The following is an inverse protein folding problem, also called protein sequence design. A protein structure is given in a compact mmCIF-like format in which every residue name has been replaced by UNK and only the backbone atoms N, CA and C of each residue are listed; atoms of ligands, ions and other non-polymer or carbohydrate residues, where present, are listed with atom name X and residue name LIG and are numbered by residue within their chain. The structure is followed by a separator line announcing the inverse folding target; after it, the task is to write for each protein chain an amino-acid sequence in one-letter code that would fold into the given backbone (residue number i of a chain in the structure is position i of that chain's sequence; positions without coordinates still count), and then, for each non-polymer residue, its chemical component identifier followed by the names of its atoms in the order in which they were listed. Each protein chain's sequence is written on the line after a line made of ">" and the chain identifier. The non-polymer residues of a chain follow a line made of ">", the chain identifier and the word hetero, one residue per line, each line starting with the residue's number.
data_IF_550269107459
#
_entry.id   IF_550269107459
#
_cell.length_a   1.000
_cell.length_b   1.000
_cell.length_c   1.000
_cell.angle_alpha   90.00
_cell.angle_beta   90.00
_cell.angle_gamma   90.00
#
_symmetry.space_group_name_H-M   'P 1'
#
loop_
_entity.id
_entity.type
_entity.pdbx_description
1 polymer ?
#
# COMPACT_ATOMS: atom_id res chain seq x y z
N UNK A 1 48.27 -45.66 30.10
CA UNK A 1 47.08 -44.95 29.74
C UNK A 1 46.37 -45.86 29.35
N UNK A 2 45.25 -46.81 30.46
CA UNK A 2 44.20 -47.83 29.56
C UNK A 2 43.40 -47.71 28.68
N UNK A 3 43.05 -48.21 27.86
CA UNK A 3 41.95 -47.89 26.90
C UNK A 3 40.35 -47.84 27.79
N UNK A 4 40.60 -48.44 28.71
CA UNK A 4 39.52 -47.76 29.83
C UNK A 4 39.60 -46.60 30.41
N UNK A 5 40.42 -46.06 31.27
CA UNK A 5 40.80 -45.05 31.39
C UNK A 5 40.79 -43.49 30.38
N UNK A 6 41.07 -43.29 29.02
CA UNK A 6 40.65 -43.13 28.01
C UNK A 6 39.17 -42.45 27.68
N UNK A 7 38.73 -43.66 27.92
CA UNK A 7 37.11 -43.76 27.26
C UNK A 7 36.52 -42.85 28.73
N UNK A 8 36.79 -43.84 29.94
CA UNK A 8 36.21 -43.10 30.89
C UNK A 8 36.37 -41.48 31.24
N UNK A 9 37.85 -40.86 31.10
CA UNK A 9 37.88 -39.67 31.30
C UNK A 9 37.08 -38.53 30.47
N UNK A 10 37.22 -39.29 29.05
CA UNK A 10 36.38 -38.85 27.72
C UNK A 10 34.69 -38.45 28.44
N UNK A 11 34.03 -39.47 28.82
CA UNK A 11 32.73 -39.99 29.05
C UNK A 11 32.33 -38.62 30.51
N UNK A 12 33.43 -38.61 31.47
CA UNK A 12 32.90 -37.95 32.48
C UNK A 12 33.29 -36.08 31.81
N UNK A 13 34.38 -36.14 30.48
CA UNK A 13 34.06 -34.50 31.04
C UNK A 13 33.23 -34.03 29.53
N UNK A 14 32.88 -35.22 28.60
CA UNK A 14 31.42 -35.18 27.63
C UNK A 14 30.24 -34.77 28.61
N UNK A 15 29.80 -35.52 30.02
CA UNK A 15 29.07 -35.60 30.87
C UNK A 15 29.43 -33.79 31.78
N UNK A 16 30.31 -34.13 31.89
CA UNK A 16 30.69 -32.34 32.74
C UNK A 16 30.03 -30.81 31.65
N UNK A 17 30.86 -30.96 30.30
CA UNK A 17 30.18 -30.10 29.21
C UNK A 17 29.14 -30.25 28.85
N UNK A 18 28.02 -31.13 28.96
CA UNK A 18 27.08 -31.17 28.75
C UNK A 18 25.95 -30.52 29.66
N UNK A 19 26.51 -30.97 31.10
CA UNK A 19 25.77 -30.61 32.04
C UNK A 19 26.03 -29.09 32.30
N UNK A 20 27.05 -28.61 32.19
CA UNK A 20 27.38 -27.04 32.09
C UNK A 20 26.83 -26.52 31.19
N UNK A 21 26.76 -27.34 30.13
CA UNK A 21 26.61 -26.26 29.02
C UNK A 21 24.47 -26.01 28.98
N UNK A 22 23.85 -27.48 29.41
CA UNK A 22 22.49 -27.23 29.79
C UNK A 22 22.04 -26.44 31.10
N UNK A 23 22.96 -26.23 32.00
CA UNK A 23 22.67 -25.19 33.31
C UNK A 23 23.08 -24.08 32.45
N UNK A 24 23.81 -23.63 31.66
CA UNK A 24 24.29 -22.41 31.04
C UNK A 24 23.36 -21.82 30.10
N UNK A 25 22.79 -22.63 29.17
CA UNK A 25 21.37 -22.56 28.96
C UNK A 25 20.00 -22.33 29.33
N UNK A 26 19.97 -23.30 30.61
CA UNK A 26 18.16 -23.12 31.75
C UNK A 26 19.24 -21.42 32.17
N UNK A 27 20.52 -21.29 32.39
CA UNK A 27 20.34 -19.96 33.28
C UNK A 27 19.93 -18.80 32.64
N UNK A 28 20.71 -18.81 31.65
CA UNK A 28 20.54 -17.38 30.30
C UNK A 28 19.12 -17.19 29.64
N UNK A 29 18.30 -18.61 29.72
CA UNK A 29 17.29 -18.27 29.37
C UNK A 29 15.87 -18.12 30.52
N UNK A 30 16.60 -18.09 31.69
CA UNK A 30 15.48 -17.46 33.15
C UNK A 30 16.18 -15.84 32.99
N UNK A 31 17.98 -15.56 32.96
CA UNK A 31 17.62 -15.02 32.78
C UNK A 31 17.26 -13.43 31.99
N UNK A 32 17.64 -14.32 30.52
CA UNK A 32 17.31 -13.45 29.47
C UNK A 32 15.28 -13.09 29.77
N UNK A 33 14.49 -14.50 30.24
CA UNK A 33 13.54 -14.09 30.40
C UNK A 33 12.87 -12.88 31.73
N UNK A 34 13.75 -12.94 32.42
CA UNK A 34 13.91 -11.87 33.87
C UNK A 34 14.04 -10.55 33.57
N UNK A 35 15.31 -10.52 32.42
CA UNK A 35 15.64 -9.64 31.81
C UNK A 35 14.19 -8.47 31.36
N UNK A 36 13.50 -9.61 30.08
CA UNK A 36 12.75 -9.22 29.29
C UNK A 36 11.34 -8.38 29.93
N UNK A 37 11.35 -9.14 31.00
CA UNK A 37 9.86 -9.16 31.98
C UNK A 37 9.86 -7.88 32.36
N UNK A 38 11.42 -7.09 32.97
CA UNK A 38 11.73 -6.34 33.56
C UNK A 38 11.55 -5.53 32.81
N UNK A 39 11.59 -4.95 31.48
CA UNK A 39 11.79 -3.83 30.58
C UNK A 39 10.78 -3.46 30.29
N UNK A 40 9.46 -4.91 30.14
CA UNK A 40 7.76 -4.53 29.81
C UNK A 40 7.15 -3.86 31.15
N UNK A 41 8.01 -3.89 32.47
CA UNK A 41 7.11 -3.62 33.58
C UNK A 41 7.42 -2.13 33.73
N UNK A 42 8.39 -1.03 32.62
CA UNK A 42 8.41 0.01 32.63
C UNK A 42 7.74 0.56 31.46
N UNK A 43 7.34 -0.35 30.67
CA UNK A 43 7.09 0.39 29.14
C UNK A 43 5.14 0.84 29.78
N UNK A 44 4.91 2.38 29.48
CA UNK A 44 3.45 2.15 29.17
C UNK A 44 2.51 1.92 28.17
N UNK A 45 2.93 1.39 27.67
CA UNK A 45 1.92 0.92 26.10
C UNK A 45 2.11 -0.52 25.82
N UNK A 46 0.91 -0.86 25.42
CA UNK A 46 0.10 -2.08 25.09
C UNK A 46 1.26 -2.63 24.10
N UNK A 47 1.82 -1.87 22.95
CA UNK A 47 2.10 -2.61 21.81
C UNK A 47 4.28 -2.87 22.55
N UNK A 48 4.59 -2.29 23.18
CA UNK A 48 5.75 -2.71 24.01
C UNK A 48 5.56 -3.97 24.76
N UNK A 49 4.86 -4.25 25.08
CA UNK A 49 4.43 -5.88 25.62
C UNK A 49 4.35 -6.69 24.76
N UNK A 50 3.74 -6.47 23.50
CA UNK A 50 3.47 -7.23 22.47
C UNK A 50 4.66 -7.62 21.58
N UNK A 51 5.26 -7.05 21.73
CA UNK A 51 6.70 -7.02 20.93
C UNK A 51 7.65 -7.48 21.62
N UNK A 52 7.57 -7.51 23.08
CA UNK A 52 8.41 -7.87 23.79
C UNK A 52 8.49 -9.64 23.90
N UNK A 53 7.13 -9.59 24.19
CA UNK A 53 6.52 -11.45 24.34
C UNK A 53 6.81 -11.64 23.11
N UNK A 54 6.63 -11.52 21.62
CA UNK A 54 7.12 -11.73 20.87
C UNK A 54 8.83 -12.31 20.61
N UNK A 55 9.21 -11.54 21.05
CA UNK A 55 11.25 -11.42 20.90
C UNK A 55 11.44 -12.65 21.87
N UNK A 56 10.25 -12.66 22.94
CA UNK A 56 11.00 -13.29 23.83
C UNK A 56 11.39 -15.14 23.24
N UNK A 57 10.40 -15.86 22.37
CA UNK A 57 10.91 -17.14 21.57
C UNK A 57 12.03 -17.06 21.46
N UNK A 58 12.64 -16.27 19.99
CA UNK A 58 13.83 -15.83 19.50
C UNK A 58 14.83 -16.20 20.18
N UNK A 59 14.94 -14.94 21.61
CA UNK A 59 15.95 -14.54 22.46
C UNK A 59 15.90 -15.68 23.57
N UNK A 60 14.81 -16.92 23.59
CA UNK A 60 15.34 -18.02 24.24
C UNK A 60 15.97 -19.12 23.57
N UNK A 61 16.11 -18.65 22.09
CA UNK A 61 16.56 -19.95 21.12
C UNK A 61 17.96 -19.63 21.14
N UNK A 62 18.89 -18.68 21.56
CA UNK A 62 19.98 -18.59 21.32
C UNK A 62 20.63 -18.91 22.18
N UNK A 63 20.43 -19.06 23.49
CA UNK A 63 21.13 -19.75 24.45
C UNK A 63 21.53 -21.52 24.07
N UNK A 64 20.48 -21.89 23.42
CA UNK A 64 20.18 -23.46 22.89
C UNK A 64 21.08 -23.21 21.98
N UNK A 65 21.04 -22.51 20.96
CA UNK A 65 22.41 -22.48 19.95
C UNK A 65 23.73 -22.21 20.24
N UNK A 66 23.78 -21.49 21.25
CA UNK A 66 24.98 -21.52 21.67
C UNK A 66 25.76 -22.30 22.40
N UNK A 67 24.94 -23.03 22.92
CA UNK A 67 25.30 -24.69 23.69
C UNK A 67 25.37 -25.77 22.96
N UNK A 68 24.82 -25.59 21.80
CA UNK A 68 25.04 -26.64 20.56
C UNK A 68 26.17 -26.52 20.33
N UNK A 69 26.57 -25.36 20.20
CA UNK A 69 28.36 -25.04 19.29
C UNK A 69 29.09 -24.98 20.47
N UNK A 70 28.73 -25.08 21.85
CA UNK A 70 29.50 -25.52 22.79
C UNK A 70 29.85 -27.02 22.47
N UNK A 71 28.61 -27.64 22.86
CA UNK A 71 29.03 -29.21 23.17
C UNK A 71 29.75 -29.74 21.66
N UNK A 72 29.30 -29.19 20.29
CA UNK A 72 30.05 -29.23 19.13
C UNK A 72 31.19 -29.39 19.30
N UNK A 73 31.96 -27.92 19.68
CA UNK A 73 33.53 -27.64 19.95
C UNK A 73 34.39 -28.80 20.79
N UNK A 74 33.21 -29.25 22.10
CA UNK A 74 34.05 -30.13 22.91
C UNK A 74 34.06 -31.65 22.94
N UNK A 75 32.98 -31.94 21.51
CA UNK A 75 33.45 -33.38 21.51
C UNK A 75 34.38 -33.38 20.07
N UNK A 76 35.13 -34.26 20.30
CA UNK A 76 36.53 -34.92 19.65
C UNK A 76 35.87 -35.20 18.49
N UNK A 77 35.50 -34.58 17.29
CA UNK A 77 34.72 -34.98 16.16
C UNK A 77 35.65 -35.02 14.92
N UNK A 78 35.97 -36.01 13.82
CA UNK A 78 36.44 -36.12 12.68
C UNK A 78 36.12 -34.26 12.01
N UNK A 79 36.70 -34.29 11.17
CA UNK A 79 36.59 -33.35 10.29
C UNK A 79 35.40 -33.33 9.93
N UNK A 80 35.29 -34.11 9.06
CA UNK A 80 33.63 -34.26 8.22
C UNK A 80 32.65 -34.04 9.02
N UNK A 81 32.69 -35.08 10.47
CA UNK A 81 31.25 -34.46 11.34
C UNK A 81 31.40 -32.98 11.94
N UNK A 82 32.53 -32.63 11.91
CA UNK A 82 32.45 -30.97 12.46
C UNK A 82 32.24 -30.38 11.43
N UNK A 83 32.28 -30.28 10.09
CA UNK A 83 31.84 -29.43 9.03
C UNK A 83 30.17 -30.05 9.11
N UNK A 84 29.62 -30.82 9.28
CA UNK A 84 27.74 -31.46 9.43
C UNK A 84 27.53 -30.21 10.24
N UNK A 85 28.10 -30.45 11.72
CA UNK A 85 27.83 -29.91 13.00
C UNK A 85 27.88 -28.25 13.13
N UNK A 86 28.52 -27.79 12.27
CA UNK A 86 28.61 -26.22 11.71
C UNK A 86 27.77 -25.97 11.40
N UNK A 87 27.16 -26.75 9.75
CA UNK A 87 26.43 -26.31 9.21
C UNK A 87 24.77 -26.23 9.50
N UNK A 88 24.28 -27.20 10.45
CA UNK A 88 23.66 -28.02 11.38
C UNK A 88 22.93 -26.49 12.39
N UNK A 89 24.03 -26.07 12.81
CA UNK A 89 24.18 -25.03 13.78
C UNK A 89 23.79 -23.61 13.20
N UNK A 90 24.22 -23.55 12.16
CA UNK A 90 24.22 -22.26 11.51
C UNK A 90 22.74 -22.56 11.11
N UNK A 91 22.24 -23.46 10.29
CA UNK A 91 20.99 -23.92 9.87
C UNK A 91 19.90 -23.36 10.59
N UNK A 92 20.63 -23.55 11.98
CA UNK A 92 19.41 -23.41 13.36
C UNK A 92 19.74 -21.56 13.91
N UNK A 93 20.44 -21.29 13.92
CA UNK A 93 20.34 -19.60 13.76
C UNK A 93 19.25 -19.28 12.60
N UNK A 94 19.75 -19.26 11.51
CA UNK A 94 18.71 -18.68 10.52
C UNK A 94 17.71 -19.24 10.63
N UNK A 95 17.08 -20.08 10.67
CA UNK A 95 15.59 -20.28 10.73
C UNK A 95 15.28 -19.94 12.37
N UNK A 96 15.66 -19.86 13.26
CA UNK A 96 15.31 -18.97 14.88
C UNK A 96 15.54 -17.72 13.93
N UNK A 97 16.57 -16.89 13.55
CA UNK A 97 16.20 -15.49 12.78
C UNK A 97 15.02 -15.35 12.00
N UNK A 98 14.76 -16.26 11.52
CA UNK A 98 13.30 -15.64 10.18
C UNK A 98 12.35 -16.34 10.58
N UNK A 99 12.26 -17.16 11.56
CA UNK A 99 11.07 -17.54 12.22
C UNK A 99 10.76 -16.50 13.36
N UNK A 100 11.36 -15.68 13.95
CA UNK A 100 11.68 -15.00 14.97
C UNK A 100 10.97 -13.44 14.01
N UNK A 101 11.31 -13.40 12.65
CA UNK A 101 11.10 -12.24 12.24
C UNK A 101 9.91 -12.45 11.71
N UNK A 102 9.18 -13.68 11.08
CA UNK A 102 8.01 -13.87 10.58
C UNK A 102 7.02 -13.29 12.21
N UNK A 103 7.72 -14.05 13.33
CA UNK A 103 6.36 -14.22 14.70
C UNK A 103 6.63 -12.44 14.87
N UNK A 104 7.13 -11.71 14.70
CA UNK A 104 7.28 -10.37 15.06
C UNK A 104 6.53 -9.30 14.13
N UNK A 105 5.72 -9.98 12.84
CA UNK A 105 4.62 -9.78 11.98
C UNK A 105 3.33 -9.28 12.72
N UNK A 106 2.95 -10.24 13.36
CA UNK A 106 1.80 -10.95 14.26
C UNK A 106 1.64 -9.32 15.05
N UNK A 107 2.44 -8.80 16.07
CA UNK A 107 2.59 -7.51 16.36
C UNK A 107 2.46 -6.00 15.54
N UNK A 108 2.78 -6.23 14.75
CA UNK A 108 2.66 -5.40 14.20
C UNK A 108 1.56 -5.13 13.13
N UNK A 109 0.34 -6.30 13.21
CA UNK A 109 -0.62 -6.97 12.49
C UNK A 109 -1.35 -6.14 13.59
N UNK A 110 -1.20 -5.83 14.54
CA UNK A 110 -2.31 -5.50 15.89
C UNK A 110 -2.42 -4.11 15.67
N UNK A 111 -0.99 -3.49 16.03
CA UNK A 111 -0.66 -2.30 15.96
C UNK A 111 -0.94 -1.61 14.98
N UNK A 112 -0.87 -2.29 13.58
CA UNK A 112 -1.85 -1.56 12.19
C UNK A 112 -3.11 -1.30 12.78
N UNK A 113 -3.74 -2.67 13.28
CA UNK A 113 -5.44 -2.91 13.43
C UNK A 113 -6.02 -1.61 14.09
N UNK A 114 -4.69 -1.71 15.42
CA UNK A 114 -5.77 -0.88 16.29
C UNK A 114 -5.98 0.86 15.87
N UNK A 115 -4.17 1.48 15.42
CA UNK A 115 -4.24 2.49 14.98
C UNK A 115 -4.98 2.99 13.63
N UNK A 116 -5.28 1.91 12.99
CA UNK A 116 -5.12 2.26 11.18
C UNK A 116 -6.68 1.33 10.57
N UNK A 117 -7.84 2.41 10.79
CA UNK A 117 -9.24 1.48 10.37
C UNK A 117 -9.34 1.06 8.84
N UNK A 118 -8.29 2.19 8.30
CA UNK A 118 -8.68 1.79 6.59
C UNK A 118 -8.09 0.97 5.88
N UNK A 119 -8.10 -0.30 6.42
CA UNK A 119 -7.72 -1.50 6.21
C UNK A 119 -8.99 -2.44 6.80
N UNK A 120 -9.83 -3.46 5.95
CA UNK A 120 -10.76 -4.20 6.65
C UNK A 120 -9.83 -5.68 7.68
N UNK A 121 -10.49 -6.08 8.44
CA UNK A 121 -9.67 -7.17 8.86
C UNK A 121 -9.41 -8.09 8.20
N UNK A 122 -9.85 -8.80 7.24
CA UNK A 122 -9.63 -9.48 6.40
C UNK A 122 -8.69 -9.54 5.55
N UNK A 123 -8.47 -8.03 4.83
CA UNK A 123 -7.35 -7.50 4.18
C UNK A 123 -6.25 -7.47 4.66
N UNK A 124 -6.06 -7.00 6.42
CA UNK A 124 -5.03 -6.99 6.99
C UNK A 124 -4.78 -8.17 7.32
N UNK A 125 -5.47 -9.44 7.57
CA UNK A 125 -4.81 -10.77 7.74
C UNK A 125 -4.21 -11.05 6.41
N UNK A 126 -4.61 -11.24 5.32
CA UNK A 126 -3.86 -11.32 3.60
C UNK A 126 -2.50 -10.75 3.97
N UNK A 127 -2.51 -9.46 4.07
CA UNK A 127 -1.31 -8.51 4.12
C UNK A 127 -0.34 -9.14 4.77
N UNK A 128 -0.43 -9.14 6.10
CA UNK A 128 0.75 -9.85 7.20
C UNK A 128 0.79 -11.43 7.13
N UNK A 129 -0.16 -12.25 6.63
CA UNK A 129 0.44 -13.21 6.40
C UNK A 129 1.03 -13.75 5.13
N UNK A 130 0.79 -13.10 4.07
CA UNK A 130 2.01 -13.08 2.87
C UNK A 130 3.38 -12.51 3.55
N UNK A 131 3.53 -11.42 4.11
CA UNK A 131 4.74 -11.17 4.74
C UNK A 131 5.07 -12.23 5.48
N UNK A 132 4.46 -12.83 6.29
CA UNK A 132 5.25 -14.25 7.40
C UNK A 132 5.82 -15.42 5.90
N UNK A 133 5.11 -15.42 5.24
CA UNK A 133 5.35 -16.12 3.92
C UNK A 133 6.51 -15.93 3.32
N UNK A 134 7.04 -14.42 3.06
CA UNK A 134 8.25 -13.82 2.62
C UNK A 134 9.31 -14.35 3.32
N UNK A 135 9.23 -13.97 4.60
CA UNK A 135 10.09 -14.73 5.82
C UNK A 135 10.11 -15.77 5.60
N UNK A 136 9.70 -16.58 5.66
CA UNK A 136 9.99 -18.05 5.87
C UNK A 136 10.41 -18.38 4.19
N UNK A 137 9.75 -18.29 3.37
CA UNK A 137 10.64 -18.65 2.04
C UNK A 137 11.80 -18.01 2.43
N UNK A 138 12.32 -17.13 2.62
CA UNK A 138 13.60 -16.55 2.49
C UNK A 138 14.86 -17.46 3.73
N UNK A 139 13.64 -17.09 4.73
CA UNK A 139 14.82 -18.35 5.49
C UNK A 139 14.85 -19.59 5.25
N UNK A 140 14.29 -20.16 4.40
CA UNK A 140 14.48 -21.49 3.61
C UNK A 140 15.10 -21.55 2.73
N UNK A 141 15.59 -20.25 1.74
CA UNK A 141 16.51 -19.98 0.86
C UNK A 141 17.65 -19.88 1.49
N UNK A 142 18.07 -19.39 2.72
CA UNK A 142 19.31 -19.02 2.99
C UNK A 142 20.00 -20.60 3.50
N UNK A 143 19.01 -21.23 4.69
CA UNK A 143 19.27 -22.08 4.56
C UNK A 143 19.76 -23.76 3.63
N UNK A 144 18.83 -23.78 2.34
CA UNK A 144 19.82 -23.87 1.08
C UNK A 144 21.20 -23.80 0.94
N UNK A 145 21.15 -22.36 0.79
CA UNK A 145 22.47 -21.91 0.33
C UNK A 145 23.25 -22.30 1.52
N UNK A 146 22.99 -22.68 2.81
CA UNK A 146 24.78 -22.96 3.77
C UNK A 146 24.71 -24.14 3.45
N UNK A 147 23.63 -25.18 3.20
CA UNK A 147 23.93 -26.80 2.64
C UNK A 147 24.67 -27.01 1.38
N UNK A 148 25.04 -26.07 0.09
CA UNK A 148 25.86 -25.50 -1.31
C UNK A 148 24.68 -25.92 -1.95
N UNK A 149 23.39 -25.46 -1.52
CA UNK A 149 22.97 -25.90 -2.59
C UNK A 149 22.50 -24.51 -3.31
N UNK A 150 22.24 -24.48 -5.32
CA UNK A 150 22.35 -23.39 -5.46
C UNK A 150 20.87 -22.64 -5.17
N UNK A 151 21.17 -21.58 -4.51
CA UNK A 151 19.82 -20.46 -4.17
C UNK A 151 20.00 -19.96 -5.63
N UNK A 152 20.62 -19.50 -6.31
CA UNK A 152 20.71 -18.62 -7.66
C UNK A 152 19.91 -18.82 -8.50
N UNK A 153 19.63 -20.21 -8.46
CA UNK A 153 18.75 -20.91 -9.41
C UNK A 153 16.58 -20.21 -9.00
N UNK A 154 16.69 -20.82 -7.36
CA UNK A 154 15.31 -20.45 -6.70
C UNK A 154 15.40 -19.19 -7.00
N UNK A 155 16.09 -18.41 -6.65
CA UNK A 155 16.11 -16.52 -6.49
C UNK A 155 15.70 -16.41 -8.41
N UNK A 156 16.35 -16.59 -8.75
CA UNK A 156 15.78 -16.51 -10.46
C UNK A 156 14.19 -16.31 -10.75
N UNK A 157 14.30 -17.85 -10.53
CA UNK A 157 12.67 -18.77 -10.24
C UNK A 157 11.66 -17.96 -9.56
N UNK A 158 11.71 -16.94 -8.35
CA UNK A 158 11.25 -15.88 -7.57
C UNK A 158 11.08 -14.41 -8.11
N UNK A 159 12.21 -14.29 -8.99
CA UNK A 159 12.40 -13.49 -9.53
C UNK A 159 10.88 -12.99 -10.81
N UNK A 160 11.19 -14.35 -11.71
CA UNK A 160 10.36 -13.98 -12.83
C UNK A 160 8.94 -14.47 -12.66
N UNK A 161 8.66 -15.23 -11.20
CA UNK A 161 7.16 -15.18 -10.48
C UNK A 161 6.67 -14.03 -10.36
N UNK A 162 7.69 -13.00 -9.12
CA UNK A 162 7.85 -11.73 -8.94
C UNK A 162 6.99 -10.87 -10.25
N UNK A 163 7.54 -11.03 -11.16
CA UNK A 163 7.05 -10.20 -12.48
C UNK A 163 5.81 -10.77 -13.12
N UNK A 164 5.25 -11.94 -13.15
CA UNK A 164 3.81 -12.12 -13.53
C UNK A 164 2.96 -11.87 -12.11
N UNK A 165 3.08 -11.90 -10.83
CA UNK A 165 2.84 -11.07 -9.61
C UNK A 165 2.43 -9.67 -9.93
N UNK A 166 3.39 -9.17 -10.58
CA UNK A 166 3.55 -7.30 -10.90
C UNK A 166 2.57 -7.07 -11.69
N UNK A 167 2.76 -8.15 -12.96
CA UNK A 167 1.70 -7.83 -13.91
C UNK A 167 0.35 -7.99 -13.43
N UNK A 168 0.36 -9.01 -12.98
CA UNK A 168 -1.26 -9.62 -12.64
C UNK A 168 -1.50 -8.09 -11.56
N UNK A 169 -0.70 -7.61 -10.86
CA UNK A 169 -1.69 -6.63 -9.93
C UNK A 169 -1.52 -5.21 -10.42
N UNK A 170 -0.74 -4.70 -11.71
CA UNK A 170 -0.27 -2.98 -12.32
C UNK A 170 -1.99 -2.32 -12.62
N UNK A 171 -2.90 -3.00 -12.56
CA UNK A 171 -4.33 -2.08 -12.73
C UNK A 171 -4.51 -1.43 -11.16
N UNK A 172 -3.95 -2.37 -10.30
CA UNK A 172 -3.61 -1.96 -8.60
C UNK A 172 -3.29 -0.70 -8.51
N UNK A 173 -1.90 -0.90 -8.75
CA UNK A 173 -1.12 0.28 -8.55
C UNK A 173 -0.81 1.41 -9.49
N UNK A 174 -1.57 1.35 -11.01
CA UNK A 174 -2.11 2.36 -11.84
C UNK A 174 -3.04 3.25 -11.29
N UNK A 175 -4.03 2.43 -10.73
CA UNK A 175 -5.48 3.44 -9.77
C UNK A 175 -4.57 4.04 -8.69
N UNK A 176 -3.76 3.29 -7.72
CA UNK A 176 -3.03 4.18 -6.87
C UNK A 176 -2.84 5.09 -6.72
N UNK A 177 -1.98 5.17 -8.37
CA UNK A 177 -0.91 6.52 -8.64
C UNK A 177 -1.74 7.52 -9.21
N UNK A 178 -2.69 7.19 -10.24
CA UNK A 178 -3.48 8.07 -10.63
C UNK A 178 -4.34 8.64 -9.04
N UNK A 179 -4.68 8.10 -8.30
CA UNK A 179 -5.44 8.85 -6.95
C UNK A 179 -4.42 9.60 -6.13
N UNK A 180 -3.19 9.14 -6.32
CA UNK A 180 -2.05 10.00 -5.07
C UNK A 180 -2.19 11.45 -6.52
N UNK A 181 -1.88 11.52 -7.63
CA UNK A 181 -2.29 12.27 -8.76
C UNK A 181 -3.13 13.22 -8.98
N UNK A 182 -4.70 12.99 -8.62
CA UNK A 182 -5.22 13.67 -8.62
C UNK A 182 -5.93 14.32 -7.58
N UNK A 183 -5.08 13.84 -6.29
CA UNK A 183 -5.05 14.49 -5.06
C UNK A 183 -4.05 15.57 -5.02
N UNK A 184 -2.75 15.50 -5.47
CA UNK A 184 -1.95 16.05 -5.47
C UNK A 184 -1.94 17.16 -6.68
N UNK A 185 -2.46 17.26 -7.74
CA UNK A 185 -2.26 18.02 -8.48
C UNK A 185 -3.62 19.11 -8.30
N UNK A 186 -4.56 18.58 -7.65
CA UNK A 186 -6.21 18.94 -7.69
C UNK A 186 -6.80 19.24 -8.91
N UNK A 187 -6.56 18.32 -10.02
CA UNK A 187 -7.27 19.17 -10.76
C UNK A 187 -9.04 19.06 -10.85
N UNK A 188 -9.67 18.31 -9.85
CA UNK A 188 -10.79 18.49 -8.99
C UNK A 188 -10.72 18.34 -7.62
N UNK A 189 -11.40 18.84 -6.86
CA UNK A 189 -12.00 18.46 -5.26
C UNK A 189 -13.25 17.60 -5.02
N UNK A 190 -13.30 16.95 -3.62
CA UNK A 190 -14.43 16.79 -3.16
C UNK A 190 -15.41 17.95 -3.67
N UNK A 191 -16.39 17.59 -3.62
CA UNK A 191 -17.76 18.48 -4.22
C UNK A 191 -17.44 19.18 -5.48
N UNK A 192 -16.96 19.24 -6.00
CA UNK A 192 -16.95 19.59 -7.75
C UNK A 192 -17.71 18.75 -8.68
N UNK A 193 -18.39 19.89 -9.60
CA UNK A 193 -19.33 19.36 -10.68
C UNK A 193 -18.10 19.21 -11.92
N UNK A 194 -17.56 17.54 -12.33
CA UNK A 194 -16.93 17.54 -13.06
C UNK A 194 -17.46 16.37 -14.38
N UNK A 195 -17.12 16.39 -15.35
CA UNK A 195 -17.25 15.70 -16.99
C UNK A 195 -16.02 15.50 -17.55
N UNK A 196 -16.47 14.13 -17.37
CA UNK A 196 -15.35 13.04 -18.26
C UNK A 196 -16.25 12.70 -19.66
N UNK A 197 -15.85 12.97 -20.54
CA UNK A 197 -16.57 12.75 -21.78
C UNK A 197 -16.53 11.27 -22.12
N UNK A 198 -17.89 10.54 -22.43
CA UNK A 198 -18.15 9.20 -22.29
C UNK A 198 -18.00 8.23 -21.44
N UNK A 199 -17.84 8.94 -20.11
CA UNK A 199 -17.19 8.06 -18.94
C UNK A 199 -18.51 9.01 -17.56
N UNK A 200 -18.56 9.80 -17.13
CA UNK A 200 -19.37 10.08 -16.11
C UNK A 200 -19.26 11.91 -16.23
N UNK A 201 -20.80 12.45 -15.62
CA UNK A 201 -20.73 13.78 -15.73
C UNK A 201 -21.50 13.64 -14.10
N UNK A 202 -20.93 14.31 -13.08
CA UNK A 202 -21.83 14.59 -11.69
C UNK A 202 -20.70 15.30 -11.00
N UNK A 203 -21.03 15.08 -9.50
CA UNK A 203 -20.65 15.62 -8.33
C UNK A 203 -20.02 14.55 -7.39
N UNK A 204 -18.56 15.35 -7.80
CA UNK A 204 -17.59 14.31 -7.20
C UNK A 204 -17.85 13.90 -5.26
N UNK A 205 -18.39 12.90 -4.81
CA UNK A 205 -18.69 12.77 -3.61
C UNK A 205 -17.49 12.50 -2.87
N UNK A 206 -16.77 11.62 -3.33
CA UNK A 206 -14.86 10.42 -2.63
C UNK A 206 -14.63 10.37 -3.70
N UNK A 207 -12.87 10.72 -3.00
CA UNK A 207 -11.86 10.12 -4.02
C UNK A 207 -11.60 9.15 -2.84
N UNK A 208 -11.79 8.22 -3.13
CA UNK A 208 -10.85 6.56 -2.31
C UNK A 208 -9.42 6.44 -3.33
N UNK A 209 -8.68 5.45 -2.73
CA UNK A 209 -7.43 4.54 -3.11
C UNK A 209 -7.51 4.07 -4.32
N UNK A 210 -8.57 3.53 -4.95
CA UNK A 210 -8.68 3.21 -6.20
C UNK A 210 -9.40 3.59 -7.21
N UNK A 211 -10.89 4.24 -6.74
CA UNK A 211 -11.91 4.96 -7.30
C UNK A 211 -11.88 5.98 -6.80
N UNK A 212 -12.70 7.36 -7.65
CA UNK A 212 -13.73 8.54 -7.53
C UNK A 212 -15.30 8.14 -6.91
N UNK A 213 -15.70 7.83 -6.18
CA UNK A 213 -17.04 8.30 -6.58
C UNK A 213 -17.69 9.41 -6.81
N UNK A 214 -18.74 9.69 -7.86
CA UNK A 214 -19.68 10.83 -8.39
C UNK A 214 -20.82 10.37 -8.31
N UNK A 215 -21.28 11.76 -7.99
CA UNK A 215 -23.20 11.37 -8.13
C UNK A 215 -23.47 11.99 -9.45
N UNK A 216 -24.24 11.50 -10.30
CA UNK A 216 -25.33 11.65 -11.20
C UNK A 216 -26.48 13.01 -11.05
N UNK A 217 -26.38 13.27 -12.45
CA UNK A 217 -27.58 14.17 -11.90
C UNK A 217 -28.82 13.85 -11.61
N UNK A 218 -29.23 12.26 -12.14
CA UNK A 218 -30.21 11.53 -11.91
C UNK A 218 -30.27 10.65 -10.17
N UNK A 219 -29.12 11.27 -9.54
CA UNK A 219 -28.47 10.61 -7.97
C UNK A 219 -27.64 9.23 -8.19
N UNK A 220 -27.76 8.79 -9.73
CA UNK A 220 -26.99 7.60 -8.99
C UNK A 220 -25.41 7.51 -8.89
N UNK A 221 -25.37 6.59 -7.78
CA UNK A 221 -23.47 6.69 -7.53
C UNK A 221 -23.05 6.19 -8.62
N UNK A 222 -21.85 6.38 -9.67
CA UNK A 222 -20.72 6.19 -10.56
C UNK A 222 -19.23 5.84 -9.28
N UNK A 223 -18.89 4.71 -9.59
CA UNK A 223 -17.36 4.39 -8.88
C UNK A 223 -16.71 4.72 -10.14
N UNK A 224 -15.66 5.21 -10.37
CA UNK A 224 -15.20 5.54 -11.80
C UNK A 224 -13.42 5.37 -11.70
N UNK A 225 -12.62 4.47 -11.82
CA UNK A 225 -11.09 4.17 -11.83
C UNK A 225 -10.60 5.34 -11.86
N UNK A 226 -9.56 5.65 -10.54
CA UNK A 226 -8.87 7.04 -10.64
C UNK A 226 -7.45 6.87 -11.37
N UNK A 227 -7.43 5.42 -12.40
CA UNK A 227 -6.32 5.78 -13.19
C UNK A 227 -7.22 6.47 -14.67
N UNK A 228 -8.74 6.14 -14.80
CA UNK A 228 -9.21 6.47 -16.11
C UNK A 228 -9.02 7.66 -15.65
N UNK A 229 -9.82 8.70 -14.60
CA UNK A 229 -9.74 10.31 -14.01
C UNK A 229 -8.20 10.70 -14.71
N UNK A 230 -7.17 10.08 -13.87
CA UNK A 230 -5.94 10.48 -13.96
C UNK A 230 -5.87 10.24 -15.89
N UNK A 231 -5.85 9.69 -16.38
CA UNK A 231 -5.34 9.54 -18.07
C UNK A 231 -6.26 10.36 -18.37
N UNK A 232 -7.06 10.94 -18.49
CA UNK A 232 -8.66 11.45 -19.49
C UNK A 232 -8.71 13.04 -19.00
N UNK A 233 -9.11 13.83 -20.30
CA UNK A 233 -10.07 15.17 -20.10
C UNK A 233 -10.49 15.18 -19.22
N UNK A 234 -10.66 16.56 -17.89
CA UNK A 234 -11.25 16.54 -17.31
C UNK A 234 -11.75 18.27 -17.46
N UNK A 235 -13.51 18.21 -17.49
CA UNK A 235 -13.75 19.54 -17.46
C UNK A 235 -14.74 19.70 -16.05
N UNK A 236 -13.91 20.68 -15.25
CA UNK A 236 -14.38 21.18 -13.78
C UNK A 236 -15.41 22.54 -14.50
N UNK A 237 -16.53 21.82 -14.34
CA UNK A 237 -17.50 22.97 -14.42
C UNK A 237 -17.29 23.89 -12.55
N UNK A 238 -16.95 23.68 -11.25
CA UNK A 238 -17.26 24.43 -10.18
C UNK A 238 -16.04 25.25 -10.48
N UNK A 239 -14.52 25.11 -10.95
CA UNK A 239 -13.75 25.95 -11.94
C UNK A 239 -14.15 27.13 -12.36
N UNK A 240 -15.24 27.21 -13.39
CA UNK A 240 -15.64 27.90 -14.29
C UNK A 240 -15.91 29.57 -13.59
N UNK A 241 -15.39 30.46 -13.97
CA UNK A 241 -15.51 31.97 -13.36
C UNK A 241 -16.82 32.46 -13.55
N UNK A 242 -16.70 32.20 -15.38
CA UNK A 242 -18.38 32.90 -15.68
C UNK A 242 -19.03 31.93 -16.36
N UNK A 243 -20.53 31.49 -16.43
CA UNK A 243 -21.34 30.77 -17.16
C UNK A 243 -21.91 31.37 -18.15
N UNK A 244 -21.33 30.59 -19.77
CA UNK A 244 -22.33 31.21 -20.73
C UNK A 244 -23.50 31.32 -20.97
N UNK A 245 -24.05 31.73 -21.16
CA UNK A 245 -25.93 31.69 -21.29
C UNK A 245 -25.85 31.40 -22.97
N UNK A 246 -26.56 30.63 -23.49
CA UNK A 246 -27.12 30.88 -25.10
C UNK A 246 -28.64 30.96 -24.99
N UNK A 247 -28.94 31.64 -25.63
CA UNK A 247 -30.26 31.93 -25.66
C UNK A 247 -31.14 32.19 -27.90
N UNK A 248 -31.71 31.05 -27.96
CA UNK A 248 -32.26 31.31 -29.79
C UNK A 248 -33.51 32.31 -29.74
N UNK A 249 -33.86 32.82 -30.24
CA UNK A 249 -34.84 33.83 -30.60
C UNK A 249 -35.19 33.39 -32.21
N UNK A 250 -36.02 33.30 -32.02
CA UNK A 250 -37.15 32.94 -33.63
C UNK A 250 -37.87 33.81 -33.68
N UNK A 251 -37.77 35.02 -34.77
CA UNK A 251 -38.33 35.75 -35.35
C UNK A 251 -38.89 35.54 -36.74
N UNK A 252 -40.13 36.22 -36.96
CA UNK A 252 -41.03 35.89 -37.83
C UNK A 252 -40.20 36.72 -39.52
N UNK A 253 -40.41 35.36 -40.56
CA UNK A 253 -39.85 36.30 -41.63
C UNK A 253 -40.60 37.53 -42.08
N UNK A 254 -41.41 37.90 -41.66
CA UNK A 254 -42.09 39.82 -41.91
C UNK A 254 -41.57 40.33 -41.00
N UNK A 255 -40.57 39.93 -40.05
CA UNK A 255 -39.99 40.94 -39.26
C UNK A 255 -38.59 41.85 -40.25
N UNK A 256 -38.76 43.46 -40.39
CA UNK A 256 -37.76 43.64 -41.29
C UNK A 256 -36.61 43.95 -40.93
N UNK A 257 -35.41 44.05 -41.74
CA UNK A 257 -34.28 43.87 -41.29
C UNK A 257 -34.37 45.30 -40.19
N UNK A 258 -34.52 46.07 -40.84
CA UNK A 258 -34.78 47.50 -39.66
C UNK A 258 -35.19 46.95 -38.38
N UNK A 259 -36.35 46.46 -38.08
CA UNK A 259 -36.66 45.84 -37.32
C UNK A 259 -35.85 44.93 -36.26
N UNK A 260 -35.11 43.96 -37.22
CA UNK A 260 -34.18 43.00 -36.91
C UNK A 260 -32.63 43.40 -35.65
N UNK A 261 -32.43 44.58 -36.86
CA UNK A 261 -30.99 45.65 -36.37
C UNK A 261 -31.18 46.09 -35.13
N UNK A 262 -32.63 46.74 -34.87
CA UNK A 262 -33.36 47.07 -33.76
C UNK A 262 -33.58 46.45 -32.36
N UNK A 263 -33.83 45.28 -32.74
CA UNK A 263 -33.95 44.31 -31.78
C UNK A 263 -32.23 44.32 -31.16
N UNK A 264 -31.78 43.39 -31.79
CA UNK A 264 -30.18 43.03 -31.87
C UNK A 264 -29.78 44.58 -30.90
N UNK A 265 -29.82 45.43 -30.97
CA UNK A 265 -29.26 46.15 -30.53
C UNK A 265 -29.48 46.89 -29.10
N UNK A 266 -31.18 46.68 -29.06
CA UNK A 266 -32.18 46.40 -27.50
C UNK A 266 -31.56 45.39 -26.67
N UNK A 267 -31.15 43.97 -27.39
CA UNK A 267 -30.78 43.19 -26.44
C UNK A 267 -29.10 43.51 -25.87
N UNK A 268 -28.30 44.13 -26.76
CA UNK A 268 -26.76 44.21 -26.68
C UNK A 268 -27.19 45.39 -25.41
N UNK A 269 -27.75 46.00 -25.30
CA UNK A 269 -27.99 47.70 -24.25
C UNK A 269 -28.36 46.94 -23.01
N UNK A 270 -29.14 45.66 -22.80
CA UNK A 270 -29.68 45.32 -22.06
C UNK A 270 -28.44 44.49 -21.28
N UNK A 271 -27.71 43.46 -22.28
CA UNK A 271 -26.56 43.40 -21.54
C UNK A 271 -25.79 44.03 -20.84
N UNK A 272 -25.37 44.99 -21.44
CA UNK A 272 -24.38 46.08 -21.42
C UNK A 272 -24.79 46.80 -19.75
N UNK A 273 -26.12 46.85 -19.88
CA UNK A 273 -26.89 47.44 -18.76
C UNK A 273 -27.04 46.47 -17.40
N UNK A 274 -26.74 45.50 -17.72
CA UNK A 274 -27.32 44.60 -16.57
C UNK A 274 -25.75 43.51 -15.47
N UNK A 275 -26.25 44.43 -14.08
CA UNK A 275 -25.05 44.22 -13.72
C UNK A 275 -25.11 42.45 -12.97
N UNK A 276 -25.93 41.92 -13.46
CA UNK A 276 -25.82 40.69 -13.15
C UNK A 276 -25.07 39.76 -14.24
N UNK A 277 -24.98 40.30 -15.34
CA UNK A 277 -23.96 39.44 -16.52
C UNK A 277 -22.59 40.35 -16.19
N UNK A 278 -21.38 39.63 -17.46
CA UNK A 278 -20.27 39.96 -17.24
C UNK A 278 -19.86 41.11 -18.03
N UNK A 279 -19.11 41.96 -17.72
CA UNK A 279 -18.88 42.79 -18.90
C UNK A 279 -18.39 42.56 -20.70
N UNK A 280 -18.69 42.59 -21.11
CA UNK A 280 -18.46 42.08 -22.91
C UNK A 280 -16.86 42.36 -23.01
N UNK A 281 -16.20 43.37 -22.27
CA UNK A 281 -14.67 43.70 -22.74
C UNK A 281 -14.02 42.23 -21.52
N UNK A 282 -14.59 41.39 -20.92
CA UNK A 282 -13.66 40.17 -20.21
C UNK A 282 -14.52 39.10 -20.94
N UNK A 283 -15.69 39.46 -21.14
CA UNK A 283 -16.00 37.81 -21.68
C UNK A 283 -16.61 38.41 -23.14
N UNK A 284 -16.19 38.15 -24.45
CA UNK A 284 -17.13 38.67 -25.89
C UNK A 284 -19.02 38.16 -25.64
N UNK A 285 -19.67 39.16 -25.62
CA UNK A 285 -21.29 38.60 -26.08
C UNK A 285 -21.09 39.01 -27.62
N UNK A 286 -22.28 38.05 -28.31
CA UNK A 286 -22.16 38.25 -29.30
C UNK A 286 -23.99 38.03 -29.71
N UNK A 287 -24.45 38.22 -30.68
CA UNK A 287 -25.85 38.97 -30.85
C UNK A 287 -25.80 38.52 -32.87
N UNK A 288 -26.03 37.73 -33.10
CA UNK A 288 -26.43 37.66 -34.61
C UNK A 288 -27.24 36.80 -35.30
N UNK A 289 -27.98 37.19 -36.23
CA UNK A 289 -28.66 36.37 -37.04
C UNK A 289 -27.79 35.11 -37.96
N UNK A 290 -28.24 33.78 -36.74
CA UNK A 290 -27.06 32.50 -37.20
C UNK A 290 -27.71 31.67 -38.38
N UNK A 291 -29.19 31.27 -38.65
CA UNK A 291 -29.76 30.89 -39.62
C UNK A 291 -31.35 31.14 -39.69
N UNK A 292 -31.66 30.91 -41.06
CA UNK A 292 -32.98 31.44 -41.65
C UNK A 292 -33.28 29.71 -41.80
N UNK A 293 -34.51 29.41 -41.10
CA UNK A 293 -35.02 28.25 -40.28
C UNK A 293 -36.30 27.84 -40.71
N UNK A 294 -37.13 26.67 -41.15
CA UNK A 294 -38.27 26.95 -41.97
C UNK A 294 -39.64 27.56 -41.36
N UNK A 295 -39.63 28.18 -40.29
CA UNK A 295 -40.43 29.24 -40.14
C UNK A 295 -39.85 30.77 -38.81
N UNK A 296 -38.82 30.14 -38.68
CA UNK A 296 -38.11 31.91 -38.77
C UNK A 296 -36.88 32.46 -38.39
N UNK A 297 -36.59 33.56 -38.41
CA UNK A 297 -35.06 33.98 -38.65
C UNK A 297 -34.49 33.93 -37.12
N UNK A 298 -32.96 33.33 -37.20
CA UNK A 298 -32.99 32.50 -36.13
C UNK A 298 -32.11 33.62 -35.22
N UNK A 299 -31.84 34.42 -33.86
CA UNK A 299 -31.07 34.79 -33.57
C UNK A 299 -30.57 34.39 -32.40
N UNK A 300 -28.91 33.98 -32.56
CA UNK A 300 -28.13 33.60 -31.16
C UNK A 300 -27.37 34.69 -30.34
#
# INVERSE_FOLDING_TARGET
>A
MNFEEFNNDLYINLGVVAGLTLLGILIARTLIFKALLSFTSHSTTEHDDALVKTLKKPLTLIPVGIGLFALAQALPLTETYKTYTDLLIKSYFYLAIFWSLADTVDPLRDFVGEKYNFLSTTLRAWIFRALKLVFYLIGIVSVLELWGIDAASIIAGLGLFSVALALGAQNFFKNLIGGLLIIGEKRFKQGDWINIEGVAEGSVEKIDFRSTLIRRFDKAPIYVPNSVLSDSEIINFSEMPFRRIRFHVGLLYETSPETIMAIRKDIESYIERNNNLVDSDQVQSTIRVTDFNDSSIDVL
#
